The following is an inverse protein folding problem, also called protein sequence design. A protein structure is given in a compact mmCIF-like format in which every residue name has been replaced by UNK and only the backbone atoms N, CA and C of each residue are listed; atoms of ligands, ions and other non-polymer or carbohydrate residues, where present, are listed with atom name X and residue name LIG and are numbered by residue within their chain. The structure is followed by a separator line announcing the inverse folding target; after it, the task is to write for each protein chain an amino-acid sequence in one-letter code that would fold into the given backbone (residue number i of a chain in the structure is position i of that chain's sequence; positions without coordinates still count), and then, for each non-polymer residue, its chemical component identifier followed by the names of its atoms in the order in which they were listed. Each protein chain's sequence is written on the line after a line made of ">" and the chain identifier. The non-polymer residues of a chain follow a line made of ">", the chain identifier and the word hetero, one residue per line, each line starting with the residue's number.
data_IF_955387923117
#
_entry.id   IF_955387923117
#
_cell.length_a   1.000
_cell.length_b   1.000
_cell.length_c   1.000
_cell.angle_alpha   90.00
_cell.angle_beta   90.00
_cell.angle_gamma   90.00
#
_symmetry.space_group_name_H-M   'P 1'
#
loop_
_entity.id
_entity.type
_entity.pdbx_description
1 polymer ?
#
# COMPACT_ATOMS: atom_id res chain seq x y z
N UNK A 1 6.42 -20.02 -46.16
CA UNK A 1 7.66 -20.26 -44.95
C UNK A 1 7.09 -18.85 -43.70
N UNK A 2 7.03 -17.57 -44.60
CA UNK A 2 6.83 -16.48 -43.94
C UNK A 2 5.51 -16.85 -42.80
N UNK A 3 4.40 -17.36 -43.34
CA UNK A 3 2.92 -17.06 -42.21
C UNK A 3 3.52 -18.09 -41.36
N UNK A 4 4.57 -19.19 -41.63
CA UNK A 4 4.24 -20.18 -40.61
C UNK A 4 5.69 -19.60 -39.15
N UNK A 5 6.62 -18.74 -39.84
CA UNK A 5 7.23 -17.89 -38.85
C UNK A 5 6.54 -16.74 -37.70
N UNK A 6 5.26 -16.01 -38.52
CA UNK A 6 4.67 -15.15 -38.05
C UNK A 6 3.72 -15.38 -36.84
N UNK A 7 2.93 -16.44 -37.43
CA UNK A 7 2.10 -17.40 -36.39
C UNK A 7 3.20 -17.71 -35.35
N UNK A 8 4.39 -18.47 -35.27
CA UNK A 8 5.34 -18.78 -34.11
C UNK A 8 5.74 -17.66 -33.35
N UNK A 9 5.94 -16.53 -34.22
CA UNK A 9 6.55 -15.21 -33.07
C UNK A 9 5.16 -14.91 -32.50
N UNK A 10 4.08 -14.95 -32.79
CA UNK A 10 2.74 -14.25 -32.07
C UNK A 10 2.52 -14.95 -31.17
N UNK A 11 2.52 -16.60 -31.65
CA UNK A 11 2.25 -17.65 -30.08
C UNK A 11 3.50 -17.27 -29.22
N UNK A 12 4.74 -17.09 -28.94
CA UNK A 12 5.75 -16.93 -28.57
C UNK A 12 5.03 -14.97 -27.43
N UNK A 13 5.15 -14.32 -28.36
CA UNK A 13 4.74 -13.22 -27.64
C UNK A 13 3.28 -13.16 -26.60
N UNK A 14 2.21 -13.91 -26.68
CA UNK A 14 1.46 -14.30 -26.36
C UNK A 14 1.79 -14.87 -24.91
N UNK A 15 2.36 -16.24 -24.90
CA UNK A 15 2.61 -16.57 -24.11
C UNK A 15 4.05 -15.96 -23.22
N UNK A 16 4.83 -15.00 -23.69
CA UNK A 16 5.55 -13.75 -22.67
C UNK A 16 4.88 -12.52 -22.34
N UNK A 17 3.72 -12.51 -22.90
CA UNK A 17 3.02 -11.40 -22.04
C UNK A 17 1.93 -12.09 -20.74
N UNK A 18 1.69 -13.42 -21.14
CA UNK A 18 0.67 -14.41 -20.29
C UNK A 18 1.55 -14.59 -18.94
N UNK A 19 2.81 -15.32 -18.98
CA UNK A 19 3.48 -15.57 -18.24
C UNK A 19 4.16 -14.26 -17.00
N UNK A 20 4.27 -13.04 -18.29
CA UNK A 20 4.75 -11.69 -17.05
C UNK A 20 3.39 -11.43 -16.84
N UNK A 21 2.06 -11.32 -17.22
CA UNK A 21 1.00 -10.98 -16.58
C UNK A 21 0.75 -11.43 -15.26
N UNK A 22 0.94 -13.10 -14.75
CA UNK A 22 0.83 -13.75 -14.55
C UNK A 22 1.49 -13.41 -13.07
N UNK A 23 2.98 -13.18 -13.28
CA UNK A 23 3.75 -12.86 -12.38
C UNK A 23 3.52 -11.44 -11.61
N UNK A 24 3.15 -10.66 -12.48
CA UNK A 24 2.93 -9.11 -11.69
C UNK A 24 1.11 -9.24 -10.87
N UNK A 25 0.56 -9.80 -11.38
CA UNK A 25 -0.76 -10.36 -10.72
C UNK A 25 -0.26 -10.62 -9.12
N UNK A 26 0.30 -12.40 -9.47
CA UNK A 26 0.81 -12.62 -8.52
C UNK A 26 1.55 -12.66 -7.46
N UNK A 27 2.36 -11.52 -7.40
CA UNK A 27 3.75 -11.58 -7.10
C UNK A 27 4.70 -12.27 -6.54
N UNK A 28 5.42 -12.40 -5.40
CA UNK A 28 6.81 -13.20 -5.28
C UNK A 28 5.87 -13.74 -3.76
N UNK A 29 4.91 -15.00 -3.85
CA UNK A 29 4.32 -15.23 -2.97
C UNK A 29 4.27 -16.82 -2.14
N UNK A 30 4.03 -17.27 -1.17
CA UNK A 30 4.32 -18.45 -0.89
C UNK A 30 3.09 -18.43 0.48
N UNK A 31 2.47 -19.56 0.34
CA UNK A 31 1.52 -19.82 1.37
C UNK A 31 1.70 -19.92 2.74
N UNK A 32 1.30 -19.12 3.85
CA UNK A 32 1.50 -19.27 5.26
C UNK A 32 1.01 -20.17 6.47
N UNK A 33 1.84 -19.91 7.20
CA UNK A 33 1.66 -21.37 8.12
C UNK A 33 0.17 -21.26 9.23
N UNK A 34 -0.35 -19.63 8.91
CA UNK A 34 -1.22 -19.40 9.36
C UNK A 34 -2.42 -19.15 8.62
N UNK A 35 -2.38 -19.38 7.08
CA UNK A 35 -3.54 -19.04 6.27
C UNK A 35 -3.54 -17.85 5.53
N UNK A 36 -2.67 -16.88 6.31
CA UNK A 36 -2.30 -15.55 5.19
C UNK A 36 -1.19 -16.08 4.36
N UNK A 37 -1.49 -15.38 2.99
CA UNK A 37 -0.61 -15.19 2.12
C UNK A 37 0.72 -14.39 2.63
N UNK A 38 1.89 -15.02 2.03
CA UNK A 38 3.51 -14.66 2.81
C UNK A 38 3.87 -14.23 1.40
N UNK A 39 4.42 -13.48 1.70
CA UNK A 39 5.29 -12.00 0.07
C UNK A 39 6.70 -12.04 0.97
N UNK A 40 7.36 -12.87 -0.25
CA UNK A 40 9.18 -13.41 0.25
C UNK A 40 9.56 -12.02 -0.40
N UNK A 41 10.81 -11.19 0.67
CA UNK A 41 11.19 -9.98 0.54
C UNK A 41 12.60 -9.91 0.81
N UNK A 42 13.80 -9.72 0.21
CA UNK A 42 15.22 -9.52 0.50
C UNK A 42 14.57 -8.55 2.12
N UNK A 43 15.98 -8.52 3.01
CA UNK A 43 15.69 -7.75 4.05
C UNK A 43 15.58 -6.80 4.24
N UNK A 44 16.22 -5.80 3.07
CA UNK A 44 16.44 -4.66 3.39
C UNK A 44 14.84 -4.29 2.33
N UNK A 45 14.35 -4.61 1.20
CA UNK A 45 13.27 -4.10 0.80
C UNK A 45 11.77 -4.56 1.89
N UNK A 46 11.77 -5.31 2.88
CA UNK A 46 10.42 -5.80 3.95
C UNK A 46 10.93 -4.27 5.01
N UNK A 47 12.37 -4.20 5.12
CA UNK A 47 12.58 -2.93 6.17
C UNK A 47 12.00 -1.41 5.52
N UNK A 48 12.14 -1.37 3.80
CA UNK A 48 11.39 -0.30 3.33
C UNK A 48 9.75 0.13 3.75
N UNK A 49 9.34 -1.13 2.96
CA UNK A 49 7.30 -1.29 3.52
C UNK A 49 7.12 -1.28 4.78
N UNK A 50 8.22 -2.36 5.81
CA UNK A 50 7.73 -1.60 7.70
C UNK A 50 8.21 -0.37 7.71
N UNK A 51 9.10 0.27 7.64
CA UNK A 51 9.32 1.57 7.30
C UNK A 51 8.32 2.39 7.00
N UNK A 52 7.38 2.47 6.03
CA UNK A 52 6.25 3.11 5.27
C UNK A 52 5.07 2.67 6.01
N UNK A 53 5.16 1.50 6.43
CA UNK A 53 3.96 1.14 7.52
C UNK A 53 3.93 2.13 9.29
N UNK A 54 5.36 1.83 9.61
CA UNK A 54 5.43 3.17 10.89
C UNK A 54 4.91 4.34 10.55
N UNK A 55 5.18 5.00 9.28
CA UNK A 55 4.61 6.29 8.76
C UNK A 55 3.81 6.41 8.98
N UNK A 56 2.85 5.47 8.21
CA UNK A 56 0.99 5.55 8.44
C UNK A 56 0.28 5.56 9.79
N UNK A 57 1.39 4.74 10.70
CA UNK A 57 0.83 4.22 12.04
C UNK A 57 0.99 5.79 12.63
N UNK A 58 2.13 6.38 12.32
CA UNK A 58 2.28 7.60 13.00
C UNK A 58 1.72 8.42 12.75
N UNK A 59 1.22 8.90 11.49
CA UNK A 59 0.08 9.99 10.65
C UNK A 59 -1.35 9.67 11.34
N UNK A 60 -1.67 8.48 11.61
CA UNK A 60 -2.65 7.92 12.41
C UNK A 60 -2.87 8.35 13.73
N UNK A 61 -1.76 8.16 14.51
CA UNK A 61 -1.52 8.42 15.62
C UNK A 61 -2.11 10.15 16.13
N UNK A 62 -0.94 10.95 15.31
CA UNK A 62 -1.24 12.33 14.69
C UNK A 62 -2.37 12.99 14.94
N UNK A 63 -3.22 12.46 13.52
CA UNK A 63 -4.75 12.56 13.74
C UNK A 63 -5.72 12.69 14.58
N UNK A 64 -5.51 11.54 15.51
CA UNK A 64 -6.40 11.14 16.58
C UNK A 64 -5.93 11.90 17.94
N UNK A 65 -5.01 12.27 17.68
CA UNK A 65 -4.29 13.14 19.12
C UNK A 65 -4.67 14.32 18.77
N UNK A 66 -4.51 15.02 17.61
CA UNK A 66 -5.32 16.37 17.08
C UNK A 66 -6.50 16.51 17.22
N UNK A 67 -7.05 15.25 17.23
CA UNK A 67 -8.68 15.49 17.37
C UNK A 67 -9.03 15.47 18.86
N UNK A 68 -8.72 14.68 19.67
CA UNK A 68 -8.77 14.76 20.94
C UNK A 68 -8.67 15.45 22.03
N UNK A 69 -7.33 16.71 21.62
CA UNK A 69 -7.47 18.50 22.46
C UNK A 69 -8.52 19.02 22.11
N UNK A 70 -9.06 19.91 22.93
CA UNK A 70 -10.15 20.37 22.95
C UNK A 70 -9.99 21.64 21.97
N UNK A 71 -8.57 22.40 21.83
CA UNK A 71 -8.54 23.43 20.38
C UNK A 71 -8.44 23.12 19.14
N UNK A 72 -9.42 22.16 18.85
CA UNK A 72 -9.81 22.30 17.17
C UNK A 72 -8.83 23.39 15.81
N UNK A 73 -8.91 24.33 16.31
CA UNK A 73 -8.69 25.61 15.42
C UNK A 73 -7.40 25.48 15.79
N UNK A 74 -7.00 26.01 16.43
CA UNK A 74 -5.30 26.04 16.30
C UNK A 74 -4.62 24.51 15.79
N UNK A 75 -5.16 23.09 16.26
CA UNK A 75 -4.31 21.93 15.92
C UNK A 75 -4.52 21.50 14.37
N UNK A 76 -5.65 22.44 13.95
CA UNK A 76 -6.18 21.76 12.77
C UNK A 76 -4.93 21.62 11.63
N UNK A 77 -4.33 22.60 11.72
CA UNK A 77 -3.24 22.58 10.72
C UNK A 77 -1.89 21.01 11.23
N UNK A 78 -1.82 20.71 12.30
CA UNK A 78 -1.25 20.18 12.60
C UNK A 78 -1.64 18.78 12.18
N UNK A 79 -3.09 18.40 12.50
CA UNK A 79 -4.07 17.33 12.08
C UNK A 79 -3.48 16.70 10.56
N UNK A 80 -4.06 18.09 10.16
CA UNK A 80 -3.76 17.94 8.53
C UNK A 80 -2.25 17.67 7.93
N UNK A 81 -1.33 18.07 8.30
CA UNK A 81 -0.02 17.57 8.25
C UNK A 81 0.29 16.38 8.72
N UNK A 82 -0.39 15.67 9.65
CA UNK A 82 0.26 14.49 9.89
C UNK A 82 -0.98 13.61 8.91
N UNK A 83 -1.72 13.76 8.49
CA UNK A 83 -2.96 13.33 7.39
C UNK A 83 -1.80 13.18 6.06
N UNK A 84 -1.32 14.05 5.86
CA UNK A 84 -0.66 14.57 4.87
C UNK A 84 0.63 13.78 4.35
N UNK A 85 1.26 14.18 5.50
CA UNK A 85 2.82 12.93 5.61
C UNK A 85 2.43 11.77 5.21
N UNK A 86 1.21 11.12 5.44
CA UNK A 86 1.07 9.59 4.65
C UNK A 86 0.44 9.44 3.62
N UNK A 87 0.46 10.56 2.59
CA UNK A 87 -0.34 10.79 1.57
C UNK A 87 0.69 9.96 0.57
N UNK A 88 -0.11 10.22 -0.93
CA UNK A 88 0.45 9.51 -2.08
C UNK A 88 2.15 9.76 -2.34
N UNK A 89 2.94 10.95 -1.91
CA UNK A 89 3.84 11.61 -1.75
C UNK A 89 5.17 10.76 -1.10
N UNK A 90 4.25 10.06 -0.06
CA UNK A 90 4.97 8.85 0.92
C UNK A 90 5.60 7.96 -0.28
N UNK A 91 4.67 7.60 -1.11
CA UNK A 91 4.75 6.39 -1.92
C UNK A 91 4.73 6.56 -3.31
N UNK A 92 5.41 7.71 -3.64
CA UNK A 92 6.30 8.18 -4.88
C UNK A 92 7.76 7.58 -5.24
N UNK A 93 8.72 7.51 -3.87
CA UNK A 93 9.67 7.19 -4.54
C UNK A 93 9.76 5.28 -4.13
N UNK A 94 8.36 4.35 -4.74
CA UNK A 94 8.87 3.37 -5.21
C UNK A 94 9.99 2.46 -6.13
N UNK A 95 10.66 1.84 -5.44
CA UNK A 95 11.42 0.88 -6.03
C UNK A 95 10.67 -0.26 -7.07
N UNK A 96 10.66 0.01 -8.73
CA UNK A 96 10.05 -0.94 -9.25
C UNK A 96 10.38 -2.13 -9.34
N UNK A 97 11.08 -2.53 -8.48
CA UNK A 97 12.20 -3.90 -8.32
C UNK A 97 11.33 -4.93 -7.43
N UNK A 98 11.18 -3.72 -6.49
CA UNK A 98 10.24 -4.12 -5.15
C UNK A 98 8.22 -4.10 -5.58
N UNK A 99 8.29 -3.76 -6.60
CA UNK A 99 6.79 -3.60 -6.53
C UNK A 99 6.17 -4.64 -8.06
N UNK A 100 7.50 -5.42 -8.83
CA UNK A 100 7.47 -6.12 -9.15
C UNK A 100 7.02 -7.59 -8.43
N UNK A 101 7.31 -7.63 -7.46
CA UNK A 101 7.39 -8.86 -5.99
C UNK A 101 6.21 -8.99 -5.52
N UNK A 102 5.63 -7.76 -5.28
CA UNK A 102 4.02 -7.41 -4.44
C UNK A 102 3.27 -7.88 -5.17
N UNK A 103 2.41 -8.48 -5.01
CA UNK A 103 1.06 -9.11 -5.48
C UNK A 103 0.00 -7.59 -6.01
N UNK A 104 -0.75 -7.35 -6.92
CA UNK A 104 -1.06 -6.89 -7.57
C UNK A 104 -2.92 -6.36 -6.31
N UNK A 105 -3.37 -6.96 -6.10
CA UNK A 105 -4.21 -6.55 -4.64
C UNK A 105 -3.62 -6.14 -3.40
N UNK A 106 -2.10 -6.57 -2.81
CA UNK A 106 -1.85 -5.71 -2.35
C UNK A 106 -1.59 -4.45 -2.21
N UNK A 107 -0.67 -4.16 -3.69
CA UNK A 107 -0.58 -3.07 -4.35
C UNK A 107 -1.34 -2.10 -4.07
N UNK A 108 -2.66 -2.66 -4.78
CA UNK A 108 -3.91 -1.50 -4.45
C UNK A 108 -4.37 -1.24 -3.38
N UNK A 109 -4.15 -2.10 -2.66
CA UNK A 109 -4.82 -1.74 -1.45
C UNK A 109 -3.92 -0.93 -0.41
N UNK A 110 -2.01 -0.94 -0.77
CA UNK A 110 -1.52 0.04 -0.08
C UNK A 110 -1.69 1.40 -0.41
N UNK A 111 -1.55 1.34 -1.98
CA UNK A 111 -2.12 2.72 -2.75
C UNK A 111 -3.07 3.61 -2.37
N UNK A 112 -4.10 2.66 -1.98
CA UNK A 112 -5.52 3.10 -1.85
C UNK A 112 -5.39 3.93 -0.37
N UNK A 113 -4.76 3.41 0.59
CA UNK A 113 -4.33 3.82 1.96
C UNK A 113 -3.77 5.10 1.37
N UNK A 114 -2.97 5.29 0.79
CA UNK A 114 -2.07 6.86 0.51
C UNK A 114 -3.06 7.66 -0.15
N UNK A 115 -4.33 7.70 -1.11
CA UNK A 115 -4.87 8.29 -1.54
C UNK A 115 -6.21 8.78 -0.67
N UNK A 116 -6.27 7.71 0.40
CA UNK A 116 -7.47 8.20 1.63
C UNK A 116 -6.85 9.12 2.69
N UNK A 117 -5.47 9.23 2.71
CA UNK A 117 -4.86 9.83 4.28
C UNK A 117 -4.79 11.31 3.00
N UNK A 118 -4.44 11.65 1.69
CA UNK A 118 -4.37 12.46 1.30
C UNK A 118 -6.12 13.43 1.11
N UNK A 119 -6.89 12.66 0.97
CA UNK A 119 -8.33 13.06 1.09
C UNK A 119 -8.84 13.22 2.44
N UNK A 120 -8.36 12.38 3.49
CA UNK A 120 -8.43 13.09 4.96
C UNK A 120 -7.58 14.17 5.13
N UNK A 121 -6.31 14.65 4.46
CA UNK A 121 -5.81 16.03 4.50
C UNK A 121 -7.28 16.82 4.24
N UNK A 122 -7.52 16.40 2.80
CA UNK A 122 -7.98 17.76 1.93
C UNK A 122 -9.64 17.86 3.26
N UNK A 123 -10.20 17.05 3.64
CA UNK A 123 -11.56 17.37 4.33
C UNK A 123 -11.30 17.50 5.80
N UNK A 124 -9.81 17.69 6.25
CA UNK A 124 -9.56 18.45 7.30
C UNK A 124 -9.34 20.11 7.03
N UNK A 125 -8.76 20.66 5.55
CA UNK A 125 -8.80 22.07 5.20
C UNK A 125 -10.31 21.89 4.56
N UNK A 126 -11.12 21.52 4.67
CA UNK A 126 -12.30 21.95 4.42
C UNK A 126 -13.24 21.71 5.21
N UNK A 127 -12.83 21.64 6.71
CA UNK A 127 -13.50 21.85 7.87
C UNK A 127 -14.75 20.90 7.95
N UNK A 128 -14.38 19.37 7.96
CA UNK A 128 -15.63 18.78 7.88
C UNK A 128 -15.20 18.43 9.65
N UNK A 129 -16.41 18.05 10.27
CA UNK A 129 -16.43 17.57 11.64
C UNK A 129 -15.52 16.47 12.19
N UNK A 130 -15.12 16.57 13.34
CA UNK A 130 -14.34 15.75 13.96
C UNK A 130 -15.00 14.35 13.73
N UNK A 131 -16.18 14.11 13.50
CA UNK A 131 -16.91 13.02 13.52
C UNK A 131 -16.78 12.15 12.33
N UNK A 132 -16.95 13.23 11.23
CA UNK A 132 -16.93 12.67 10.09
C UNK A 132 -15.26 12.38 9.43
N UNK A 133 -14.43 13.14 10.32
CA UNK A 133 -12.90 12.59 10.24
C UNK A 133 -12.74 11.72 10.62
N UNK A 134 -13.04 11.41 12.13
CA UNK A 134 -13.09 9.62 12.69
C UNK A 134 -13.46 8.57 11.65
N UNK A 135 -14.70 9.58 11.32
CA UNK A 135 -15.02 8.29 10.06
C UNK A 135 -14.55 7.34 8.92
N UNK A 136 -14.14 8.52 8.06
CA UNK A 136 -12.97 8.31 7.37
C UNK A 136 -11.29 7.51 7.62
N UNK A 137 -10.65 8.05 8.39
CA UNK A 137 -10.05 7.39 9.76
C UNK A 137 -10.53 5.86 9.56
N UNK A 138 -11.48 5.13 10.37
CA UNK A 138 -12.03 4.17 10.49
C UNK A 138 -12.16 3.26 9.46
N UNK A 139 -12.50 3.94 8.37
CA UNK A 139 -12.17 3.55 6.99
C UNK A 139 -10.50 2.96 6.50
N UNK A 140 -9.92 3.79 7.07
CA UNK A 140 -8.12 3.51 6.69
C UNK A 140 -7.71 2.71 7.33
N UNK A 141 -8.14 2.81 8.79
CA UNK A 141 -7.78 2.15 9.79
C UNK A 141 -7.91 0.17 9.69
N UNK A 142 -9.41 0.65 8.67
CA UNK A 142 -10.25 -1.19 8.48
C UNK A 142 -9.41 -1.98 7.04
N UNK A 143 -8.93 -0.91 6.52
CA UNK A 143 -7.81 -1.39 5.46
C UNK A 143 -6.44 -1.86 6.19
N UNK A 144 -6.27 -1.34 7.00
CA UNK A 144 -5.13 -1.72 7.89
C UNK A 144 -5.31 -3.10 8.20
N UNK A 145 -6.58 -3.60 8.76
CA UNK A 145 -6.79 -4.74 9.40
C UNK A 145 -6.83 -5.62 8.43
N UNK A 146 -7.47 -5.30 7.52
CA UNK A 146 -7.81 -6.43 6.40
C UNK A 146 -6.32 -7.02 5.22
N UNK A 147 -5.33 -5.41 4.78
CA UNK A 147 -4.31 -6.29 4.70
C UNK A 147 -3.70 -6.97 5.45
N UNK A 148 -3.31 -6.70 7.00
CA UNK A 148 -2.78 -7.79 8.16
C UNK A 148 -3.59 -8.99 8.17
N UNK A 149 -4.84 -9.06 7.66
CA UNK A 149 -5.21 -10.44 7.32
C UNK A 149 -5.11 -11.29 6.93
N UNK A 150 -4.81 -10.78 5.40
CA UNK A 150 -4.48 -11.14 3.87
C UNK A 150 -3.03 -11.79 4.15
N UNK A 151 -2.08 -10.60 4.61
CA UNK A 151 -0.60 -10.98 3.94
C UNK A 151 0.21 -11.11 5.22
N UNK A 152 1.09 -11.44 5.17
CA UNK A 152 2.22 -11.23 5.95
C UNK A 152 3.55 -11.16 4.64
N UNK A 153 5.25 -10.45 5.73
CA UNK A 153 6.05 -10.58 5.25
C UNK A 153 7.07 -12.02 6.12
N UNK A 154 7.87 -12.48 4.92
CA UNK A 154 9.13 -13.08 5.24
C UNK A 154 10.20 -12.71 4.54
N UNK A 155 11.32 -12.90 5.53
CA UNK A 155 12.77 -12.50 4.62
C UNK A 155 13.00 -13.38 3.55
N UNK A 156 13.59 -13.67 2.69
CA UNK A 156 13.93 -14.85 2.35
C UNK A 156 15.20 -15.40 3.04
N UNK A 157 15.10 -16.48 3.07
CA UNK A 157 16.44 -17.28 3.76
C UNK A 157 17.32 -16.76 2.83
N UNK A 158 18.91 -16.54 3.26
CA UNK A 158 20.08 -16.89 2.70
C UNK A 158 20.07 -17.93 2.43
N UNK A 159 20.33 -18.92 1.50
CA UNK A 159 20.69 -20.24 1.24
C UNK A 159 22.15 -20.70 2.18
#
# INVERSE_FOLDING_TARGET
>A
MKSTLCRITLGLWIVTIGVAGWFFVQGWTTQGTDGRMQIVLAPTERDLILGEMRMLLKAVHGVVTGLAVQNQEADRAQIEQAARSAGMALAADVNPALMAKLPLPFKQMGMSIHKDMDALADAIVQKETPQQILQRLSSVTARCATCHDLYRFSAERNP
#
